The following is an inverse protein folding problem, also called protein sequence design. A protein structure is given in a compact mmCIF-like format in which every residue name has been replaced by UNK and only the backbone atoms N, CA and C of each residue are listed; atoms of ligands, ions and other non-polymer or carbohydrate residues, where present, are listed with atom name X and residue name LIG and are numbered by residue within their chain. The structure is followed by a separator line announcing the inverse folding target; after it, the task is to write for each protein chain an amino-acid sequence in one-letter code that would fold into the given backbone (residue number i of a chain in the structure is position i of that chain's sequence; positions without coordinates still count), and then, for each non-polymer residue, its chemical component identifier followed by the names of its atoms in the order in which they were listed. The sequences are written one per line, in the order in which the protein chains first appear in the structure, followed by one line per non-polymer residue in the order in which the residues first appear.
data_IF_739487178492
#
_entry.id   IF_739487178492
#
_cell.length_a   1.000
_cell.length_b   1.000
_cell.length_c   1.000
_cell.angle_alpha   90.00
_cell.angle_beta   90.00
_cell.angle_gamma   90.00
#
_symmetry.space_group_name_H-M   'P 1'
#
loop_
_entity.id
_entity.type
_entity.pdbx_description
1 polymer ?
#
# COMPACT_ATOMS: atom_id res chain seq x y z
N UNK A 1 -16.33 -8.10 8.80
CA UNK A 1 -15.47 -8.31 7.61
C UNK A 1 -14.82 -7.43 7.50
N UNK A 2 -13.48 -6.89 7.70
CA UNK A 2 -13.01 -5.14 7.24
C UNK A 2 -12.35 -5.43 5.94
N UNK A 3 -11.79 -6.68 5.75
CA UNK A 3 -10.71 -6.71 4.64
C UNK A 3 -11.58 -6.30 3.36
N UNK A 4 -10.15 -5.73 2.80
CA UNK A 4 -10.28 -5.34 1.56
C UNK A 4 -8.67 -6.12 0.90
N UNK A 5 -8.86 -7.41 0.95
CA UNK A 5 -7.84 -7.72 -0.42
C UNK A 5 -7.85 -7.03 -1.65
N UNK A 6 -6.25 -6.35 -1.67
CA UNK A 6 -6.62 -5.90 -3.06
C UNK A 6 -6.25 -6.77 -4.35
N UNK A 7 -7.60 -7.42 -4.64
CA UNK A 7 -7.79 -8.86 -5.58
C UNK A 7 -6.82 -8.84 -6.97
N UNK A 8 -6.21 -7.38 -7.28
CA UNK A 8 -6.15 -7.06 -8.90
C UNK A 8 -4.62 -7.25 -8.83
N UNK A 9 -4.37 -7.58 -10.00
CA UNK A 9 -3.18 -7.35 -10.80
C UNK A 9 -1.90 -6.13 -10.20
N UNK A 10 -0.76 -6.44 -9.74
CA UNK A 10 0.20 -5.23 -9.31
C UNK A 10 1.34 -5.39 -9.70
N UNK A 11 2.06 -4.12 -10.87
CA UNK A 11 3.81 -4.12 -11.13
C UNK A 11 4.36 -2.85 -11.01
N UNK A 12 5.50 -2.96 -10.91
CA UNK A 12 6.36 -1.91 -10.68
C UNK A 12 7.96 -1.82 -11.84
N UNK A 13 7.42 -1.04 -12.63
CA UNK A 13 8.92 -0.67 -13.30
C UNK A 13 9.71 0.09 -12.84
N UNK A 14 10.95 0.58 -13.45
CA UNK A 14 11.99 1.26 -13.71
C UNK A 14 11.47 2.42 -14.27
N UNK A 15 12.20 3.56 -14.21
CA UNK A 15 12.02 5.05 -15.08
C UNK A 15 12.98 5.07 -15.62
N UNK A 16 12.95 4.26 -16.87
CA UNK A 16 13.75 4.53 -18.23
C UNK A 16 12.64 4.22 -18.91
N UNK A 17 13.74 4.12 -20.34
CA UNK A 17 12.79 3.79 -21.61
C UNK A 17 12.08 2.48 -21.72
N UNK A 18 12.62 1.55 -21.49
CA UNK A 18 12.19 -0.06 -21.51
C UNK A 18 11.08 -0.20 -20.58
N UNK A 19 11.88 0.10 -19.02
CA UNK A 19 10.89 -0.07 -17.88
C UNK A 19 9.59 0.84 -17.95
N UNK A 20 9.46 2.23 -18.72
CA UNK A 20 7.61 2.81 -19.14
C UNK A 20 6.89 2.34 -20.28
N UNK A 21 8.17 1.53 -21.06
CA UNK A 21 7.30 0.59 -22.14
C UNK A 21 6.49 -0.51 -21.97
N UNK A 22 7.69 -0.89 -21.25
CA UNK A 22 6.98 -2.44 -20.45
C UNK A 22 6.04 -2.20 -19.26
N UNK A 23 5.83 -0.90 -18.67
CA UNK A 23 4.55 -0.66 -17.53
C UNK A 23 3.25 -0.38 -18.10
N UNK A 24 3.84 0.22 -19.88
CA UNK A 24 2.15 0.56 -20.71
C UNK A 24 1.78 -0.64 -21.04
N UNK A 25 2.74 -1.22 -21.37
CA UNK A 25 2.77 -2.85 -22.11
C UNK A 25 1.64 -3.64 -21.62
N UNK A 26 2.25 -3.74 -20.50
CA UNK A 26 1.40 -4.39 -18.98
C UNK A 26 0.19 -4.02 -18.62
N UNK A 27 0.10 -2.36 -18.57
CA UNK A 27 -1.23 -2.54 -18.39
C UNK A 27 -2.55 -2.61 -19.79
N UNK A 28 -2.08 -2.22 -20.70
CA UNK A 28 -2.86 -2.40 -22.11
C UNK A 28 -3.22 -3.73 -21.92
N UNK A 29 -2.23 -5.28 -21.46
CA UNK A 29 -2.45 -6.25 -21.24
C UNK A 29 -4.02 -6.65 -19.85
N UNK A 30 -4.03 -5.55 -19.29
CA UNK A 30 -4.45 -5.74 -18.57
C UNK A 30 -5.78 -5.43 -18.43
N UNK A 31 -6.22 -4.74 -19.96
CA UNK A 31 -8.05 -4.16 -20.10
C UNK A 31 -8.39 -5.00 -20.87
N UNK A 32 -9.90 -4.58 -20.50
CA UNK A 32 -10.79 -5.41 -21.11
C UNK A 32 -11.85 -4.70 -21.68
N UNK A 33 -12.35 -4.79 -22.71
CA UNK A 33 -13.50 -4.35 -24.08
C UNK A 33 -14.53 -3.32 -23.00
N UNK A 34 -14.25 -2.14 -23.24
CA UNK A 34 -14.85 -1.01 -22.69
C UNK A 34 -14.17 -0.15 -21.31
N UNK A 35 -13.09 -0.82 -21.14
CA UNK A 35 -12.33 -0.07 -19.95
C UNK A 35 -11.30 0.81 -20.54
N UNK A 36 -11.58 1.61 -19.21
CA UNK A 36 -10.54 3.44 -19.92
C UNK A 36 -8.64 3.23 -18.70
N UNK A 37 -8.32 3.17 -19.90
CA UNK A 37 -6.85 3.38 -19.41
C UNK A 37 -6.28 4.59 -18.31
N UNK A 38 -6.17 4.84 -16.96
CA UNK A 38 -5.81 5.89 -16.18
C UNK A 38 -4.47 5.92 -15.92
N UNK A 39 -3.96 7.19 -16.38
CA UNK A 39 -2.03 7.82 -16.28
C UNK A 39 -2.26 8.30 -14.98
N UNK A 40 -1.91 8.34 -14.07
CA UNK A 40 -1.70 8.98 -12.86
C UNK A 40 -0.51 9.81 -12.52
N UNK A 41 -0.38 11.42 -12.41
CA UNK A 41 0.66 11.84 -11.77
C UNK A 41 0.47 12.67 -10.47
N UNK A 42 1.40 13.07 -9.82
CA UNK A 42 0.87 13.63 -8.51
C UNK A 42 0.48 15.03 -8.83
N UNK A 43 1.11 15.98 -10.19
CA UNK A 43 0.61 17.09 -10.41
C UNK A 43 -0.10 17.00 -11.89
N UNK A 44 -0.51 18.16 -13.20
CA UNK A 44 -1.01 17.71 -14.09
C UNK A 44 -0.05 17.93 -14.96
N UNK A 45 1.04 19.31 -14.65
CA UNK A 45 2.54 19.23 -15.31
C UNK A 45 3.29 18.30 -15.17
N UNK A 46 3.42 17.10 -14.49
CA UNK A 46 4.47 16.13 -14.86
C UNK A 46 4.15 14.98 -15.79
N UNK A 47 2.69 15.33 -16.52
CA UNK A 47 2.87 14.24 -17.48
C UNK A 47 3.99 14.93 -18.35
N UNK A 48 4.49 15.86 -19.23
CA UNK A 48 5.27 16.60 -19.59
C UNK A 48 6.72 16.12 -19.68
N UNK A 49 7.10 15.74 -18.32
CA UNK A 49 8.15 15.06 -17.85
C UNK A 49 9.10 13.87 -18.90
N UNK A 50 7.21 13.31 -18.99
CA UNK A 50 7.80 11.82 -19.83
C UNK A 50 6.88 11.74 -21.27
N UNK A 51 7.79 11.57 -22.55
CA UNK A 51 7.24 12.26 -23.82
C UNK A 51 6.14 10.78 -23.91
N UNK A 52 6.61 9.53 -23.59
CA UNK A 52 6.21 8.19 -24.10
C UNK A 52 4.48 8.33 -23.49
N UNK A 53 4.31 8.85 -22.06
CA UNK A 53 2.80 8.93 -21.58
C UNK A 53 2.36 10.09 -21.92
N UNK A 54 2.74 11.07 -22.08
CA UNK A 54 2.40 12.20 -22.35
C UNK A 54 1.81 11.92 -24.30
N UNK A 55 2.51 11.08 -25.03
CA UNK A 55 1.90 10.65 -26.37
C UNK A 55 0.61 10.05 -26.57
N UNK A 56 0.92 8.77 -24.94
CA UNK A 56 0.17 7.39 -24.63
C UNK A 56 -1.31 8.42 -24.70
N UNK A 57 -1.62 9.60 -23.30
CA UNK A 57 -2.71 10.17 -23.02
C UNK A 57 -2.90 10.80 -24.78
N UNK A 58 -2.34 11.93 -25.24
CA UNK A 58 -3.17 12.43 -26.48
C UNK A 58 -3.30 11.51 -27.39
N UNK A 59 -2.70 10.72 -27.84
CA UNK A 59 -3.22 9.67 -29.02
C UNK A 59 -4.46 8.81 -28.96
N UNK A 60 -4.71 8.61 -27.37
CA UNK A 60 -5.64 7.44 -27.38
C UNK A 60 -6.79 7.86 -26.79
N UNK A 61 -8.14 7.81 -27.45
CA UNK A 61 -9.43 8.41 -26.65
C UNK A 61 -10.02 7.94 -25.31
N UNK A 62 -9.46 6.58 -24.89
CA UNK A 62 -9.74 5.69 -24.32
C UNK A 62 -8.96 5.93 -23.18
N UNK A 63 -7.38 6.36 -22.89
CA UNK A 63 -6.60 6.90 -22.15
C UNK A 63 -6.86 8.18 -21.31
N UNK A 64 -6.96 8.41 -20.14
CA UNK A 64 -7.33 9.53 -19.16
C UNK A 64 -6.30 9.59 -18.13
N UNK A 65 -5.78 10.53 -18.03
CA UNK A 65 -4.80 11.56 -17.61
C UNK A 65 -5.82 11.93 -15.95
N UNK A 66 -5.47 11.41 -15.16
CA UNK A 66 -5.63 11.48 -13.77
C UNK A 66 -4.75 12.24 -12.72
N UNK A 67 -5.12 13.52 -11.78
CA UNK A 67 -4.37 14.08 -11.03
C UNK A 67 -4.26 13.52 -9.34
N UNK A 68 -3.03 13.35 -8.61
CA UNK A 68 -2.93 13.11 -7.28
C UNK A 68 -4.17 14.26 -6.48
N UNK A 69 -3.56 15.46 -7.11
CA UNK A 69 -4.26 16.77 -6.56
C UNK A 69 -5.63 17.28 -6.60
N UNK A 70 -6.40 16.90 -5.97
CA UNK A 70 -8.06 17.53 -6.33
C UNK A 70 -8.28 16.20 -7.15
N UNK A 71 -7.79 14.70 -6.24
CA UNK A 71 -8.82 13.84 -5.83
C UNK A 71 -9.09 12.86 -7.23
N UNK A 72 -8.38 13.24 -8.38
CA UNK A 72 -8.54 12.75 -9.32
C UNK A 72 -8.66 10.99 -9.16
N UNK A 73 -10.11 10.74 -9.60
CA UNK A 73 -10.23 9.02 -9.12
C UNK A 73 -10.62 8.45 -11.24
N UNK A 74 -10.16 6.82 -11.27
CA UNK A 74 -10.45 6.97 -11.94
C UNK A 74 -11.75 6.75 -12.67
N UNK A 75 -12.41 7.21 -13.86
CA UNK A 75 -13.48 8.11 -14.60
C UNK A 75 -14.18 6.72 -14.85
N UNK A 76 -13.79 5.05 -14.78
CA UNK A 76 -14.19 4.16 -15.08
C UNK A 76 -13.53 2.90 -14.93
N UNK A 77 -13.91 1.22 -15.08
CA UNK A 77 -13.03 0.40 -15.05
C UNK A 77 -12.26 0.37 -15.70
N UNK A 78 -10.63 -0.30 -15.19
CA UNK A 78 -9.36 -0.13 -15.42
C UNK A 78 -8.42 -0.49 -15.35
N UNK A 79 -7.13 -0.06 -15.89
CA UNK A 79 -6.34 -0.40 -15.24
C UNK A 79 -5.66 1.03 -14.99
N UNK A 80 -4.55 1.10 -13.74
CA UNK A 80 -4.18 2.52 -13.38
C UNK A 80 -2.21 2.34 -13.53
N UNK A 81 -1.56 2.78 -14.13
CA UNK A 81 -0.83 3.68 -14.20
C UNK A 81 -0.21 4.62 -13.67
N UNK A 82 0.23 4.48 -12.25
CA UNK A 82 0.71 5.46 -11.70
C UNK A 82 2.49 5.92 -11.72
N UNK A 83 2.89 7.19 -12.46
CA UNK A 83 4.07 7.36 -12.42
C UNK A 83 4.52 8.17 -11.50
N UNK A 84 5.69 7.77 -10.95
CA UNK A 84 6.33 8.10 -9.68
C UNK A 84 5.49 8.52 -8.26
N UNK A 85 4.86 7.56 -7.80
CA UNK A 85 4.37 7.64 -6.64
C UNK A 85 4.86 7.55 -5.27
N UNK A 86 4.71 7.81 -4.45
CA UNK A 86 5.09 7.49 -2.62
C UNK A 86 3.93 6.61 -2.82
N UNK A 87 4.46 5.50 -1.17
CA UNK A 87 3.01 5.03 -0.35
C UNK A 87 2.08 5.86 -0.36
N UNK A 88 2.33 6.90 0.10
CA UNK A 88 1.25 8.24 0.60
C UNK A 88 -0.31 8.25 -0.67
N UNK A 89 0.79 8.52 -1.88
CA UNK A 89 0.00 8.69 -3.17
C UNK A 89 -0.95 7.29 -3.98
N UNK A 90 0.09 5.99 -3.33
CA UNK A 90 -0.46 4.89 -3.47
C UNK A 90 -2.13 4.20 -2.53
N UNK A 91 -2.24 5.61 -1.31
CA UNK A 91 -3.16 4.93 -0.22
C UNK A 91 -4.10 5.50 -0.75
N UNK A 92 -4.02 7.39 -1.35
CA UNK A 92 -5.17 7.66 -1.72
C UNK A 92 -5.75 7.43 -2.67
N UNK A 93 -5.15 6.88 -4.21
CA UNK A 93 -5.76 6.25 -4.64
C UNK A 93 -6.43 5.26 -4.62
N UNK A 94 -5.83 4.08 -3.98
CA UNK A 94 -6.74 3.14 -3.51
C UNK A 94 -7.95 3.46 -2.48
N UNK A 95 -7.77 4.29 -1.64
CA UNK A 95 -9.12 4.86 -1.08
C UNK A 95 -10.42 5.46 -1.93
N UNK A 96 -10.18 5.69 -3.03
CA UNK A 96 -11.24 6.42 -4.18
C UNK A 96 -11.28 5.95 -5.45
N UNK A 97 -10.45 5.15 -5.59
CA UNK A 97 -10.33 4.44 -7.00
C UNK A 97 -11.51 3.48 -6.51
N UNK A 98 -12.41 3.03 -8.03
CA UNK A 98 -13.33 2.28 -7.81
C UNK A 98 -12.96 1.75 -9.14
N UNK A 99 -13.20 0.41 -9.34
CA UNK A 99 -13.04 -0.22 -11.07
C UNK A 99 -11.80 -0.69 -11.22
N UNK A 100 -10.74 -0.09 -10.37
CA UNK A 100 -9.40 -0.59 -10.53
C UNK A 100 -9.22 -1.93 -11.33
N UNK A 101 -9.16 -2.38 -12.01
CA UNK A 101 -8.66 -3.78 -12.53
C UNK A 101 -6.89 -4.28 -12.67
N UNK A 102 -6.47 -3.64 -12.44
CA UNK A 102 -4.61 -3.70 -12.01
C UNK A 102 -3.94 -2.12 -11.81
N UNK A 103 -2.84 -2.41 -10.85
CA UNK A 103 -1.99 -0.82 -10.79
C UNK A 103 -0.92 -1.23 -11.17
N UNK A 104 -0.18 -0.38 -12.07
CA UNK A 104 1.34 -0.21 -12.19
C UNK A 104 1.66 0.87 -11.63
N UNK A 105 2.97 0.55 -10.89
CA UNK A 105 4.03 1.94 -10.48
C UNK A 105 5.58 2.36 -11.38
N UNK A 106 5.54 3.34 -11.91
CA UNK A 106 6.97 3.63 -12.08
C UNK A 106 7.73 4.29 -11.35
N UNK A 107 8.70 3.53 -10.52
CA UNK A 107 9.20 4.21 -9.64
C UNK A 107 10.23 5.35 -9.93
N UNK A 108 10.35 6.61 -9.65
CA UNK A 108 11.10 7.55 -9.53
C UNK A 108 12.35 7.21 -8.63
N UNK A 109 11.89 6.88 -7.21
CA UNK A 109 13.09 6.17 -6.08
C UNK A 109 12.42 5.35 -6.14
N UNK A 110 13.27 4.16 -5.82
CA UNK A 110 12.60 2.64 -5.32
C UNK A 110 12.67 2.78 -3.64
N UNK A 111 13.18 3.21 -3.18
CA UNK A 111 13.06 3.34 -1.72
C UNK A 111 11.88 3.90 -1.34
N UNK A 112 11.52 5.06 -1.70
CA UNK A 112 10.03 5.51 -1.63
C UNK A 112 8.99 4.31 -1.65
N UNK A 113 9.23 3.11 -2.35
CA UNK A 113 7.91 2.62 -2.59
C UNK A 113 8.59 0.99 -1.94
N UNK A 114 9.84 0.79 -1.89
CA UNK A 114 10.46 -0.43 -1.24
C UNK A 114 10.02 -1.28 -0.20
N UNK A 115 9.02 -0.70 0.39
CA UNK A 115 8.71 -1.28 1.84
C UNK A 115 7.03 -2.18 1.41
N UNK A 116 6.32 -1.43 0.23
CA UNK A 116 4.83 -1.83 -0.31
C UNK A 116 5.04 -2.76 -1.14
N UNK A 117 6.55 -2.71 -1.69
CA UNK A 117 7.25 -3.77 -2.87
C UNK A 117 6.84 -5.02 -2.35
N UNK A 118 7.99 -4.97 -1.35
CA UNK A 118 8.03 -6.05 -0.51
C UNK A 118 7.26 -6.73 0.12
N UNK A 119 6.39 -6.05 0.84
CA UNK A 119 4.78 -6.59 1.07
C UNK A 119 3.93 -7.31 0.43
N UNK A 120 3.92 -6.46 -1.00
CA UNK A 120 2.79 -6.76 -2.05
C UNK A 120 3.37 -7.55 -3.18
N UNK A 121 4.69 -7.68 -3.64
CA UNK A 121 5.01 -8.17 -4.33
C UNK A 121 4.77 -8.62 -5.98
N UNK A 122 4.49 -7.40 -6.28
CA UNK A 122 4.07 -6.85 -7.61
C UNK A 122 5.23 -7.29 -8.65
N UNK A 123 4.80 -8.11 -9.60
CA UNK A 123 5.56 -7.96 -11.30
C UNK A 123 6.63 -7.50 -11.01
N UNK A 124 7.80 -7.76 -11.27
CA UNK A 124 9.18 -6.72 -11.60
C UNK A 124 9.08 -6.57 -13.09
N UNK A 125 8.81 -5.58 -13.68
CA UNK A 125 8.90 -5.11 -15.31
C UNK A 125 10.45 -4.70 -15.54
N UNK A 126 10.60 -4.66 -16.54
CA UNK A 126 11.78 -4.48 -16.79
C UNK A 126 13.47 -5.19 -16.57
N UNK A 127 14.68 -4.66 -16.07
CA UNK A 127 15.71 -5.32 -15.91
C UNK A 127 15.48 -5.99 -14.36
N UNK A 128 14.80 -5.24 -13.65
CA UNK A 128 14.25 -5.18 -12.23
C UNK A 128 15.79 -5.29 -10.95
N UNK A 129 16.57 -4.20 -11.70
CA UNK A 129 17.91 -3.82 -10.44
C UNK A 129 17.47 -3.41 -9.43
N UNK A 130 16.60 -2.13 -9.48
CA UNK A 130 16.18 -1.29 -8.14
C UNK A 130 15.42 -2.52 -6.98
N UNK A 131 15.33 -4.09 -7.51
CA UNK A 131 14.66 -4.17 -6.90
C UNK A 131 15.29 -5.67 -6.38
N UNK A 132 16.67 -6.04 -6.28
CA UNK A 132 17.46 -6.97 -5.98
C UNK A 132 17.45 -6.64 -4.53
N UNK A 133 17.11 -5.54 -3.76
CA UNK A 133 17.34 -5.67 -2.34
C UNK A 133 15.77 -5.04 -2.01
N UNK A 134 15.33 -6.22 -0.88
CA UNK A 134 13.83 -5.96 -0.26
C UNK A 134 14.19 -5.11 0.93
N UNK A 135 12.77 -4.40 1.78
CA UNK A 135 12.89 -3.96 3.16
C UNK A 135 13.28 -5.69 4.29
N UNK A 136 13.75 -5.40 5.36
CA UNK A 136 13.77 -6.54 6.02
C UNK A 136 12.36 -7.12 6.39
N UNK A 137 12.23 -8.42 6.83
CA UNK A 137 10.93 -8.58 7.21
C UNK A 137 10.55 -8.49 8.27
N UNK A 138 9.41 -7.77 8.96
CA UNK A 138 8.63 -7.81 9.73
C UNK A 138 9.04 -8.67 10.97
N UNK A 139 8.63 -8.65 12.38
CA UNK A 139 8.84 -10.05 12.78
C UNK A 139 7.01 -10.92 12.73
N UNK A 140 7.29 -12.02 12.78
CA UNK A 140 5.64 -12.87 12.38
C UNK A 140 4.80 -12.30 13.47
N UNK A 141 5.02 -11.39 14.73
CA UNK A 141 4.20 -11.24 15.67
C UNK A 141 3.88 -10.16 15.25
N UNK A 142 4.80 -9.55 14.78
CA UNK A 142 4.06 -7.94 13.94
C UNK A 142 3.12 -8.32 13.30
N UNK A 143 3.55 -8.88 12.04
CA UNK A 143 2.23 -9.82 11.12
C UNK A 143 1.27 -10.05 11.76
N UNK A 144 1.54 -10.91 12.72
CA UNK A 144 -0.10 -11.09 12.99
C UNK A 144 -1.03 -10.44 13.92
N UNK A 145 -0.11 -9.44 14.37
CA UNK A 145 -0.53 -8.35 15.44
C UNK A 145 -1.83 -7.10 14.11
N UNK A 146 -1.06 -7.01 12.95
CA UNK A 146 -1.26 -6.10 11.92
C UNK A 146 -2.62 -7.03 10.94
N UNK A 147 -2.78 -7.97 11.19
CA UNK A 147 -3.50 -8.86 10.64
C UNK A 147 -4.70 -8.98 11.68
N UNK A 148 -4.73 -9.40 12.98
CA UNK A 148 -5.91 -9.07 13.83
C UNK A 148 -6.31 -7.77 14.17
N UNK A 149 -5.33 -6.76 13.38
CA UNK A 149 -5.83 -5.15 13.26
C UNK A 149 -7.13 -4.80 12.01
N UNK A 150 -5.97 -5.49 10.80
CA UNK A 150 -6.71 -5.84 9.51
C UNK A 150 -8.19 -6.27 9.34
N UNK A 151 -8.54 -7.15 10.40
CA UNK A 151 -9.79 -7.60 10.42
C UNK A 151 -10.68 -7.24 11.82
N UNK A 152 -10.13 -6.09 12.26
CA UNK A 152 -10.98 -5.26 13.08
C UNK A 152 -10.78 -3.84 13.29
N UNK A 153 -10.29 -3.10 12.39
CA UNK A 153 -10.34 -2.02 12.08
C UNK A 153 -11.08 -1.40 10.86
N UNK A 154 -12.26 -0.57 11.08
CA UNK A 154 -12.50 0.01 9.83
C UNK A 154 -12.21 1.01 8.79
N UNK A 155 -11.53 0.15 7.80
CA UNK A 155 -10.58 0.66 6.89
C UNK A 155 -11.28 2.38 6.34
N UNK A 156 -12.62 2.02 6.58
CA UNK A 156 -13.11 3.88 6.19
C UNK A 156 -13.23 4.86 7.07
N UNK A 157 -12.76 4.28 8.10
CA UNK A 157 -12.54 5.29 9.48
C UNK A 157 -11.38 5.78 9.58
N UNK A 158 -10.68 6.83 10.17
CA UNK A 158 -9.42 7.11 10.52
C UNK A 158 -8.99 6.72 11.54
N UNK A 159 -7.96 6.31 11.28
CA UNK A 159 -7.70 5.81 12.94
C UNK A 159 -6.40 7.02 13.91
N UNK A 160 -6.71 8.08 13.59
CA UNK A 160 -6.75 9.31 14.24
C UNK A 160 -7.04 9.65 15.53
N UNK A 161 -8.29 9.48 15.42
CA UNK A 161 -9.29 9.25 17.03
C UNK A 161 -10.23 8.36 17.22
N UNK A 162 -10.63 8.19 18.19
CA UNK A 162 -11.97 7.30 18.64
C UNK A 162 -11.25 5.88 18.73
N UNK A 163 -12.49 4.64 18.44
CA UNK A 163 -12.10 3.22 18.75
C UNK A 163 -10.89 2.75 17.97
N UNK A 164 -10.75 3.01 16.62
CA UNK A 164 -9.90 2.21 15.68
C UNK A 164 -8.45 2.68 16.14
N UNK A 165 -8.27 4.31 16.80
CA UNK A 165 -7.20 5.13 17.48
C UNK A 165 -6.72 4.18 18.31
N UNK A 166 -7.38 3.73 19.62
CA UNK A 166 -6.86 3.04 20.69
C UNK A 166 -6.85 1.68 20.60
N UNK A 167 -7.58 0.85 19.80
CA UNK A 167 -6.97 0.17 19.63
C UNK A 167 -5.77 -0.36 18.60
N UNK A 168 -5.28 0.11 18.04
CA UNK A 168 -3.99 0.62 17.06
C UNK A 168 -2.90 0.86 17.70
N UNK A 169 -3.06 2.02 18.70
CA UNK A 169 -2.25 2.57 19.35
C UNK A 169 -1.54 1.60 20.40
N UNK A 170 -2.96 0.94 21.21
CA UNK A 170 -2.79 -0.51 22.38
C UNK A 170 -1.71 -1.67 21.55
N UNK A 171 -2.07 -2.02 20.59
CA UNK A 171 -1.29 -3.06 20.09
C UNK A 171 0.32 -2.36 19.68
N UNK A 172 0.40 -1.30 19.29
CA UNK A 172 1.72 -0.86 19.17
C UNK A 172 2.48 -1.03 20.18
N UNK A 173 1.90 -0.01 21.39
CA UNK A 173 2.51 0.19 22.77
C UNK A 173 3.16 -1.58 23.54
N UNK A 174 1.46 -2.96 23.33
CA UNK A 174 2.23 -4.13 23.65
C UNK A 174 3.28 -4.62 23.06
N UNK A 175 3.21 -4.23 21.51
CA UNK A 175 4.49 -4.91 21.24
C UNK A 175 5.42 -4.34 21.52
N UNK A 176 5.71 -2.82 21.79
CA UNK A 176 6.60 -2.20 22.45
C UNK A 176 7.13 -2.63 23.49
N UNK A 177 6.53 -3.15 24.52
CA UNK A 177 6.66 -3.13 26.26
C UNK A 177 7.03 -3.95 26.12
N UNK A 178 6.80 -5.36 24.96
CA UNK A 178 7.66 -6.73 25.15
C UNK A 178 8.54 -6.72 24.14
N UNK A 179 9.42 -5.53 23.77
CA UNK A 179 10.73 -5.26 23.10
C UNK A 179 10.52 -5.99 21.75
N UNK A 180 9.50 -5.94 21.29
CA UNK A 180 9.39 -6.62 19.67
C UNK A 180 9.68 -5.26 18.86
N UNK A 181 10.53 -5.83 17.92
CA UNK A 181 10.90 -4.61 17.04
C UNK A 181 10.02 -4.37 16.24
N UNK A 182 9.67 -2.84 15.86
CA UNK A 182 8.82 -2.60 14.77
C UNK A 182 8.95 -1.47 14.27
N UNK A 183 9.10 -1.71 12.71
CA UNK A 183 9.65 -0.07 11.74
C UNK A 183 8.25 -0.04 11.08
N UNK A 184 8.33 1.58 11.09
CA UNK A 184 7.39 2.58 10.53
C UNK A 184 6.93 1.96 9.03
N UNK A 185 8.46 1.72 8.19
CA UNK A 185 8.34 2.00 6.69
C UNK A 185 7.78 0.96 6.39
N UNK A 186 8.14 -0.24 6.45
CA UNK A 186 7.71 -1.90 6.91
C UNK A 186 6.12 -1.90 6.88
N UNK A 187 6.00 -1.03 8.29
CA UNK A 187 4.14 -1.73 8.46
C UNK A 187 3.45 -0.54 7.52
N UNK A 188 3.98 0.31 7.46
CA UNK A 188 3.27 1.31 6.16
C UNK A 188 3.24 0.57 4.89
N UNK A 189 4.03 -0.39 4.38
CA UNK A 189 3.93 -1.11 3.54
C UNK A 189 3.26 -2.34 3.46
N UNK A 190 3.39 -2.74 4.59
CA UNK A 190 2.45 -4.11 4.74
C UNK A 190 0.72 -3.52 4.99
N UNK A 191 0.74 -2.50 5.68
CA UNK A 191 -0.74 -2.37 5.86
C UNK A 191 -1.61 -2.03 4.62
N UNK A 192 -0.48 -1.00 3.62
CA UNK A 192 -0.97 -0.69 2.45
C UNK A 192 -1.49 -1.82 1.59
N UNK A 193 -0.83 -3.18 1.26
CA UNK A 193 -0.84 -3.98 0.51
C UNK A 193 -1.92 -4.82 1.35
N UNK A 194 -2.39 -4.51 2.32
CA UNK A 194 -3.62 -5.44 2.91
C UNK A 194 -4.58 -4.87 3.27
N UNK A 195 -4.93 -3.62 1.74
CA UNK A 195 -6.13 -3.42 2.02
C UNK A 195 -6.81 -1.72 2.34
N UNK A 196 -5.19 -1.39 3.39
CA UNK A 196 -5.33 -0.12 4.24
C UNK A 196 -5.22 1.49 3.22
N UNK A 197 -5.93 2.39 3.18
CA UNK A 197 -6.08 3.17 2.53
C UNK A 197 -6.22 4.41 2.89
N UNK A 198 -5.66 5.57 1.84
CA UNK A 198 -5.80 6.74 2.80
C UNK A 198 -4.71 7.03 3.23
N UNK A 199 -4.76 8.00 4.41
CA UNK A 199 -4.35 8.81 5.36
C UNK A 199 -3.56 7.19 6.80
N UNK A 200 -4.31 6.41 6.42
CA UNK A 200 -4.43 5.47 7.46
C UNK A 200 -3.28 4.39 7.45
N UNK A 201 -2.31 4.18 6.58
CA UNK A 201 -1.17 3.79 6.07
C UNK A 201 0.26 4.45 6.99
N UNK A 202 -0.15 6.00 6.48
CA UNK A 202 0.88 6.73 6.90
C UNK A 202 0.69 6.61 8.49
N UNK A 203 -0.49 7.33 8.53
CA UNK A 203 -0.59 7.28 10.40
C UNK A 203 -0.20 6.29 11.14
N UNK A 204 -0.09 4.55 10.84
CA UNK A 204 -0.04 3.68 11.52
C UNK A 204 1.81 3.97 11.51
N UNK A 205 2.47 4.42 10.43
CA UNK A 205 3.70 4.79 10.63
C UNK A 205 4.41 5.90 11.84
N UNK A 206 3.16 6.58 11.90
CA UNK A 206 3.59 7.82 12.32
C UNK A 206 3.68 7.64 13.90
N UNK A 207 2.74 6.77 14.15
CA UNK A 207 3.03 6.13 15.79
C UNK A 207 3.80 5.24 16.01
N UNK A 208 4.44 4.21 14.83
CA UNK A 208 5.33 3.53 15.46
C UNK A 208 6.53 4.67 15.50
N UNK A 209 6.72 5.70 14.69
CA UNK A 209 7.64 6.71 14.64
C UNK A 209 7.81 7.21 16.26
N UNK A 210 6.49 7.66 16.74
CA UNK A 210 6.23 8.31 17.47
C UNK A 210 6.99 7.63 18.94
N UNK A 211 6.30 6.36 19.06
CA UNK A 211 6.58 4.92 19.77
C UNK A 211 8.22 5.07 19.83
N UNK A 212 8.46 4.40 18.67
CA UNK A 212 10.36 4.75 18.47
C UNK A 212 10.81 5.48 19.39
N UNK A 213 10.37 6.61 19.18
CA UNK A 213 10.76 7.85 19.80
C UNK A 213 11.01 8.27 21.23
N UNK A 214 10.19 7.40 21.79
CA UNK A 214 10.12 6.72 23.63
C UNK A 214 8.59 7.91 23.89
N UNK A 215 7.74 7.68 23.05
CA UNK A 215 6.64 8.89 22.87
C UNK A 215 5.48 7.70 23.48
N UNK A 216 4.62 7.97 24.35
CA UNK A 216 2.94 6.44 24.58
C UNK A 216 2.00 7.39 24.33
N UNK A 217 1.44 7.54 23.11
CA UNK A 217 0.08 8.16 22.63
C UNK A 217 -0.80 7.47 23.69
N UNK A 218 -1.76 8.49 24.02
CA UNK A 218 -2.95 8.12 24.79
C UNK A 218 -3.83 6.97 23.99
N UNK A 219 -4.24 5.61 24.78
CA UNK A 219 -4.98 4.76 23.88
C UNK A 219 -6.38 4.72 25.77
N UNK A 220 -7.13 4.84 25.24
CA UNK A 220 -8.04 4.63 26.38
C UNK A 220 -8.72 3.04 26.41
N UNK A 221 -8.58 2.11 25.55
CA UNK A 221 -8.34 0.75 25.48
C UNK A 221 -7.62 -0.15 26.52
N UNK A 222 -7.42 -0.66 27.12
CA UNK A 222 -6.27 -1.24 27.72
C UNK A 222 -6.27 -3.09 27.17
N UNK A 223 -5.27 -3.39 26.34
CA UNK A 223 -5.03 -4.63 25.91
C UNK A 223 -5.47 -5.46 26.92
N UNK A 224 -5.36 -6.73 27.01
CA UNK A 224 -5.26 -7.68 27.85
C UNK A 224 -3.85 -8.10 28.02
N UNK A 225 -3.46 -8.50 29.12
CA UNK A 225 -2.25 -8.24 29.70
C UNK A 225 -1.07 -9.84 29.06
N UNK A 226 -2.15 -10.81 28.42
CA UNK A 226 -1.49 -12.16 27.76
C UNK A 226 -1.53 -11.35 26.47
N UNK A 227 -2.32 -10.54 26.04
CA UNK A 227 -2.15 -10.17 24.28
C UNK A 227 -1.02 -10.78 23.48
N UNK A 228 0.43 -10.54 24.12
CA UNK A 228 1.46 -10.98 23.12
C UNK A 228 1.57 -12.14 23.16
N UNK A 229 1.13 -13.00 23.96
CA UNK A 229 1.41 -14.62 24.42
C UNK A 229 -0.04 -15.19 23.74
N UNK A 230 -1.02 -14.76 23.38
CA UNK A 230 -1.65 -15.29 22.43
C UNK A 230 -1.17 -14.93 21.31
N UNK A 231 -0.42 -14.08 20.81
CA UNK A 231 -0.50 -13.81 19.37
C UNK A 231 0.84 -15.13 18.95
N UNK A 232 1.87 -15.07 20.18
CA UNK A 232 2.74 -16.40 20.12
C UNK A 232 2.16 -17.40 20.15
N UNK A 233 0.94 -17.95 20.85
CA UNK A 233 0.41 -19.25 21.00
C UNK A 233 -0.52 -19.33 19.30
N UNK A 234 -0.91 -18.30 19.08
CA UNK A 234 -1.98 -18.54 17.58
C UNK A 234 -0.57 -18.67 16.81
N UNK A 235 0.19 -18.30 16.74
CA UNK A 235 1.74 -18.38 15.32
C UNK A 235 2.18 -20.34 15.67
N UNK A 236 1.86 -20.47 17.24
CA UNK A 236 2.56 -21.33 16.94
C UNK A 236 1.24 -23.03 16.73
N UNK A 237 0.07 -22.62 16.63
CA UNK A 237 -0.83 -23.64 17.00
C UNK A 237 -1.48 -23.95 15.24
N UNK A 238 -0.30 -22.64 14.36
CA UNK A 238 -0.59 -22.86 12.90
C UNK A 238 -1.59 -22.80 12.26
N UNK A 239 -3.00 -22.38 13.20
CA UNK A 239 -4.05 -21.57 12.98
C UNK A 239 -3.79 -20.48 11.78
N UNK A 240 -3.28 -20.78 10.73
CA UNK A 240 -3.26 -19.64 9.63
C UNK A 240 -5.14 -20.38 9.18
N UNK A 241 -5.94 -19.09 9.19
CA UNK A 241 -6.80 -19.20 8.27
C UNK A 241 -7.14 -19.10 7.35
N UNK A 242 -6.24 -19.13 6.71
CA UNK A 242 -5.83 -18.63 5.09
C UNK A 242 -5.45 -19.97 4.81
N UNK A 243 -4.90 -20.70 4.64
CA UNK A 243 -5.20 -22.30 4.37
C UNK A 243 -5.92 -22.24 3.15
N UNK A 244 -6.73 -21.65 2.39
CA UNK A 244 -7.04 -21.86 1.23
C UNK A 244 -6.15 -22.31 -0.51
N UNK A 245 -6.35 -22.65 -1.38
CA UNK A 245 -5.57 -23.41 -2.44
C UNK A 245 -6.28 -22.17 -3.26
#
# INVERSE_FOLDING_TARGET
MFDRDSHYPTAVASYDDEGVGAAIDWCVEQMQTGDTFSVWTSLKSNLSNCDALERLVQRHSNVVHITGRGGGTPRGNGPVLMAWPDMEDIGKLVRYGRGIRAICLITGNADQIRPWVTAMKPDILGDGSDWETFSPDLDPIVIEALRSLTLTVNHNNTISAGYEKDRVVGVLLALRDARIPIDADAMQGWALAHGWAGKNPERLAQYVRDINSGKRPRARHVLRADYIDYLRQKLASGDDADAED
#
